data_IF_392178858004
#
_entry.id   IF_392178858004
#
_cell.length_a   1.000
_cell.length_b   1.000
_cell.length_c   1.000
_cell.angle_alpha   90.00
_cell.angle_beta   90.00
_cell.angle_gamma   90.00
#
_symmetry.space_group_name_H-M   'P 1'
#
loop_
_entity.id
_entity.type
_entity.pdbx_description
1 polymer ?
#
# COMPACT_ATOMS: atom_id res chain seq x y z
N UNK A 1 -0.52 6.70 -7.89
CA UNK A 1 -1.25 6.30 -7.29
C UNK A 1 -0.59 5.58 -6.23
N UNK A 2 1.03 4.95 -6.78
CA UNK A 2 1.64 4.82 -5.90
C UNK A 2 3.34 5.96 -5.77
N UNK A 3 3.66 6.24 -4.77
CA UNK A 3 4.93 6.72 -4.54
C UNK A 3 6.43 6.35 -4.21
N UNK A 4 7.16 6.98 -4.35
CA UNK A 4 8.38 6.50 -3.76
C UNK A 4 8.85 6.85 -2.14
N UNK A 5 9.19 6.42 -1.53
CA UNK A 5 9.60 6.79 0.00
C UNK A 5 10.79 6.69 -0.07
N UNK A 6 11.54 7.22 0.74
CA UNK A 6 13.04 7.33 0.62
C UNK A 6 14.08 6.33 0.68
N UNK A 7 13.84 4.97 0.71
CA UNK A 7 13.74 3.71 1.16
C UNK A 7 13.58 2.90 -0.25
N UNK A 8 12.87 3.57 -1.33
CA UNK A 8 12.56 2.97 -2.69
C UNK A 8 11.21 2.07 -2.40
N UNK A 9 10.60 1.86 -1.21
CA UNK A 9 9.78 1.49 -1.16
C UNK A 9 8.19 2.23 -1.89
N UNK A 10 7.21 1.46 -2.24
CA UNK A 10 5.88 1.38 -2.72
C UNK A 10 5.19 2.08 -1.84
N UNK A 11 5.26 3.30 -1.49
CA UNK A 11 4.41 4.24 -0.49
C UNK A 11 2.74 4.84 -1.31
N UNK A 12 1.87 4.68 -0.76
CA UNK A 12 0.57 5.06 -1.06
C UNK A 12 0.70 6.95 -1.63
N UNK A 13 -0.03 7.31 -2.64
CA UNK A 13 0.59 8.78 -2.90
C UNK A 13 -0.72 9.45 -2.38
N UNK A 14 -1.77 8.98 -1.55
CA UNK A 14 -2.51 9.77 -1.73
C UNK A 14 -3.08 9.97 0.07
N UNK A 15 -2.26 9.59 0.76
CA UNK A 15 -2.35 10.02 2.59
C UNK A 15 -3.11 8.87 3.04
N UNK A 16 -2.93 9.14 4.35
CA UNK A 16 -4.59 8.14 5.05
C UNK A 16 -5.99 8.01 4.74
N UNK A 17 -6.04 8.76 4.48
CA UNK A 17 -7.81 9.75 4.58
C UNK A 17 -8.32 9.34 2.96
N UNK A 18 -7.18 8.69 1.94
CA UNK A 18 -8.41 8.29 0.85
C UNK A 18 -8.54 6.88 1.01
N UNK A 19 -9.84 6.91 1.60
CA UNK A 19 -10.19 5.52 1.48
C UNK A 19 -10.65 4.48 0.33
N UNK A 20 -11.77 5.65 -0.60
CA UNK A 20 -12.09 4.83 -1.73
C UNK A 20 -10.87 4.26 -2.58
N UNK A 21 -10.00 5.46 -2.69
CA UNK A 21 -8.88 5.22 -3.54
C UNK A 21 -8.17 3.79 -3.33
N UNK A 22 -8.09 3.65 -1.70
CA UNK A 22 -7.57 2.42 -1.10
C UNK A 22 -8.28 0.89 -1.13
N UNK A 23 -9.98 1.23 -1.42
CA UNK A 23 -10.27 0.54 -1.61
C UNK A 23 -10.09 -0.20 -3.11
N UNK A 24 -10.42 0.48 -3.66
CA UNK A 24 -10.12 0.59 -5.33
C UNK A 24 -8.89 -0.43 -5.77
N UNK A 25 -7.72 -0.07 -4.74
CA UNK A 25 -6.58 -0.73 -4.95
C UNK A 25 -6.61 -1.84 -4.31
N UNK A 26 -6.93 -2.00 -3.52
CA UNK A 26 -7.28 -3.90 -2.68
C UNK A 26 -7.89 -4.91 -3.37
N UNK A 27 -9.18 -3.96 -4.38
CA UNK A 27 -10.15 -4.69 -4.88
C UNK A 27 -9.69 -5.33 -6.40
N UNK A 28 -8.60 -4.28 -6.99
CA UNK A 28 -7.62 -5.44 -8.09
C UNK A 28 -6.42 -5.90 -7.60
N UNK A 29 -5.79 -5.77 -6.32
CA UNK A 29 -4.99 -6.71 -5.70
C UNK A 29 -4.78 -8.03 -6.00
N UNK A 30 -4.46 -8.87 -6.92
CA UNK A 30 -3.93 -10.50 -6.54
C UNK A 30 -3.06 -10.82 -4.85
N UNK A 31 -2.19 -9.81 -4.35
CA UNK A 31 -1.96 -10.58 -3.05
C UNK A 31 -2.42 -9.63 -1.99
N UNK A 32 -3.87 -9.12 -2.22
CA UNK A 32 -4.14 -8.75 -0.81
C UNK A 32 -4.11 -9.80 0.03
N UNK A 33 -4.23 -9.85 1.42
CA UNK A 33 -4.79 -10.54 2.52
C UNK A 33 -4.96 -9.19 4.12
N UNK A 34 -6.48 -9.82 4.18
CA UNK A 34 -6.78 -9.29 5.38
C UNK A 34 -5.75 -8.95 6.26
N UNK A 35 -5.61 -8.11 7.80
CA UNK A 35 -5.10 -7.90 8.62
C UNK A 35 -6.10 -8.35 9.95
N UNK A 36 -5.38 -8.89 10.60
CA UNK A 36 -6.51 -9.18 11.93
C UNK A 36 -7.39 -8.42 12.20
N UNK A 37 -8.41 -8.56 13.15
CA UNK A 37 -10.00 -7.24 13.24
C UNK A 37 -9.14 -6.20 13.71
N UNK A 38 -8.60 -6.54 14.68
CA UNK A 38 -8.31 -5.46 16.05
C UNK A 38 -7.31 -4.98 14.95
N UNK A 39 -6.45 -4.87 14.28
CA UNK A 39 -5.66 -3.75 13.47
C UNK A 39 -6.00 -3.62 12.19
N UNK A 40 -7.77 -3.54 11.88
CA UNK A 40 -8.11 -3.06 10.81
C UNK A 40 -8.77 -1.39 11.42
N UNK A 41 -8.55 -0.70 10.41
CA UNK A 41 -8.43 0.81 10.83
C UNK A 41 -9.91 1.38 9.67
N UNK A 42 -10.54 0.43 8.90
CA UNK A 42 -11.78 0.60 8.57
C UNK A 42 -13.00 -0.53 8.60
N UNK A 43 -13.85 -0.19 9.18
CA UNK A 43 -15.11 -0.95 9.83
C UNK A 43 -15.61 -2.42 8.87
N UNK A 44 -15.82 -1.95 6.81
CA UNK A 44 -16.72 -2.74 6.06
C UNK A 44 -15.91 -2.48 4.74
N UNK A 45 -14.76 -2.27 4.58
CA UNK A 45 -14.41 -1.81 2.86
C UNK A 45 -13.05 -3.30 2.95
N UNK A 46 -13.03 -3.88 2.10
CA UNK A 46 -11.62 -4.60 1.22
C UNK A 46 -11.08 -3.01 0.70
N UNK A 47 -10.00 -3.02 1.84
CA UNK A 47 -9.32 -1.77 1.14
C UNK A 47 -7.56 -1.92 1.65
N UNK A 48 -6.79 -1.63 1.06
CA UNK A 48 -5.26 -1.23 1.69
C UNK A 48 -5.18 -0.91 2.80
N UNK A 49 -5.63 -0.19 3.65
CA UNK A 49 -5.77 0.17 4.72
C UNK A 49 -5.75 -0.93 5.94
N UNK A 50 -6.58 -2.23 5.23
CA UNK A 50 -6.98 -3.04 6.03
C UNK A 50 -5.68 -4.38 5.98
N UNK A 51 -4.34 -4.08 4.96
CA UNK A 51 -4.17 -5.45 4.24
C UNK A 51 -3.19 -5.19 5.34
N UNK A 52 -2.44 -6.87 6.28
CA UNK A 52 -1.07 -7.28 6.75
C UNK A 52 -0.20 -6.79 6.18
N UNK A 53 -0.18 -6.86 4.84
CA UNK A 53 1.56 -6.40 3.89
C UNK A 53 1.44 -4.59 4.12
N UNK A 54 0.58 -3.49 4.67
CA UNK A 54 0.46 -2.06 4.81
C UNK A 54 1.84 -2.29 6.03
N UNK A 55 2.87 -0.94 5.62
CA UNK A 55 3.59 -0.91 7.46
C UNK A 55 3.18 1.32 7.11
N UNK A 56 2.46 1.49 8.17
CA UNK A 56 2.35 3.07 8.49
C UNK A 56 3.40 4.15 8.02
N UNK A 57 3.73 5.09 7.76
CA UNK A 57 4.35 6.59 7.90
C UNK A 57 3.65 7.16 8.40
N UNK A 58 4.37 8.51 8.41
CA UNK A 58 3.28 9.66 9.09
C UNK A 58 2.64 10.01 8.21
N UNK A 59 2.62 10.03 7.02
CA UNK A 59 1.53 10.85 6.09
C UNK A 59 0.68 9.32 5.31
N UNK A 60 1.74 8.48 5.16
CA UNK A 60 0.72 7.12 4.73
C UNK A 60 1.01 5.64 4.94
N UNK A 61 1.16 4.80 4.22
CA UNK A 61 1.48 3.44 4.51
C UNK A 61 2.68 3.19 2.91
N UNK A 62 2.82 1.97 3.27
CA UNK A 62 3.69 1.06 2.12
C UNK A 62 3.44 -0.16 2.24
N UNK A 63 3.18 -1.10 1.56
CA UNK A 63 3.25 -2.15 0.81
C UNK A 63 4.30 -3.14 0.45
N UNK A 64 4.36 -3.79 1.56
CA UNK A 64 5.57 -4.92 1.40
C UNK A 64 5.37 -5.87 0.46
N UNK A 65 4.49 -5.93 -0.36
CA UNK A 65 3.96 -7.36 -1.06
C UNK A 65 4.89 -6.87 -2.59
N UNK A 66 4.44 -5.41 -2.90
CA UNK A 66 5.32 -4.80 -3.42
C UNK A 66 6.60 -4.86 -4.22
N UNK A 67 7.24 -4.94 -5.14
CA UNK A 67 8.88 -4.30 -4.97
C UNK A 67 8.96 -3.39 -5.07
N UNK A 68 10.30 -2.63 -4.40
CA UNK A 68 10.15 -1.26 -4.68
C UNK A 68 10.00 -0.64 -5.86
N UNK A 69 9.80 0.74 -6.10
CA UNK A 69 9.48 1.78 -7.28
C UNK A 69 10.96 1.92 -7.83
N UNK A 70 11.56 0.81 -8.41
CA UNK A 70 13.23 1.24 -8.94
C UNK A 70 12.62 2.25 -10.27
N UNK A 71 13.67 3.16 -10.09
CA UNK A 71 13.70 3.45 -12.08
C UNK A 71 13.91 2.50 -13.06
N UNK A 72 12.82 2.76 -13.90
CA UNK A 72 12.93 2.22 -15.25
C UNK A 72 14.19 2.61 -16.24
N UNK A 73 15.03 1.40 -15.94
CA UNK A 73 16.46 1.35 -16.12
C UNK A 73 17.76 0.61 -15.12
N UNK A 74 17.53 0.59 -14.59
CA UNK A 74 18.87 -0.36 -13.85
C UNK A 74 19.02 -1.52 -14.14
N UNK A 75 18.94 -2.22 -15.41
CA UNK A 75 19.44 -3.42 -15.81
C UNK A 75 20.66 -2.81 -16.52
N UNK A 76 21.50 -2.92 -15.41
CA UNK A 76 22.95 -3.11 -16.57
C UNK A 76 23.76 -4.50 -16.98
N UNK A 77 23.57 -4.68 -17.81
CA UNK A 77 24.77 -5.91 -18.01
C UNK A 77 24.97 -7.16 -17.30
#
# INVERSE_FOLDING_TARGET
MWRRDQRGNREFAHGKDAWGLAAELASACAVFVPDVEEEQVVEEELSCYNCRYRRWSVDSFTCLRLPPLVAAGAWGE
#
